data_IF_355521475208
#
_entry.id   IF_355521475208
#
_cell.length_a   1.000
_cell.length_b   1.000
_cell.length_c   1.000
_cell.angle_alpha   90.00
_cell.angle_beta   90.00
_cell.angle_gamma   90.00
#
_symmetry.space_group_name_H-M   'P 1'
#
loop_
_entity.id
_entity.type
_entity.pdbx_description
1 polymer ?
#
# COMPACT_ATOMS: atom_id res chain seq x y z
N UNK A 1 15.10 9.61 17.42
CA UNK A 1 16.28 9.64 17.07
C UNK A 1 15.87 8.66 15.53
N UNK A 2 17.17 8.09 14.98
CA UNK A 2 17.04 6.92 13.93
C UNK A 2 16.63 5.75 14.59
N UNK A 3 15.55 4.97 14.31
CA UNK A 3 14.77 3.79 13.92
C UNK A 3 14.53 3.10 13.03
N UNK A 4 15.28 3.94 11.68
CA UNK A 4 15.33 2.90 10.53
C UNK A 4 16.82 2.88 10.26
N UNK A 5 16.92 1.51 9.68
CA UNK A 5 18.66 1.51 8.94
C UNK A 5 18.42 2.74 7.40
N UNK A 6 20.04 3.27 7.62
CA UNK A 6 20.07 4.25 6.92
C UNK A 6 21.12 3.89 6.03
N UNK A 7 21.07 3.83 4.72
CA UNK A 7 21.94 3.50 4.01
C UNK A 7 22.75 4.89 3.11
N UNK A 8 23.92 4.64 2.69
CA UNK A 8 25.26 5.49 1.61
C UNK A 8 24.97 4.50 0.63
N UNK A 9 24.29 4.86 -0.63
CA UNK A 9 24.10 4.40 -2.00
C UNK A 9 25.46 5.63 -2.30
N UNK A 10 26.53 4.40 -2.94
CA UNK A 10 26.99 5.28 -4.03
C UNK A 10 26.95 4.54 -5.10
N UNK A 11 26.75 5.68 -6.54
CA UNK A 11 26.77 5.10 -7.66
C UNK A 11 27.75 5.95 -8.56
N UNK A 12 27.62 5.32 -10.07
CA UNK A 12 28.68 6.07 -10.69
C UNK A 12 28.27 7.88 -11.23
N UNK A 13 29.04 8.22 -12.42
CA UNK A 13 28.49 9.44 -12.59
C UNK A 13 26.92 9.12 -13.94
N UNK A 14 27.00 8.29 -14.51
CA UNK A 14 25.76 7.70 -15.01
C UNK A 14 25.26 6.36 -14.20
N UNK A 15 23.98 6.55 -14.06
CA UNK A 15 23.48 5.27 -13.08
C UNK A 15 21.78 5.20 -13.34
N UNK A 16 21.04 4.36 -12.65
CA UNK A 16 19.66 4.13 -12.07
C UNK A 16 19.20 5.43 -11.38
N UNK A 17 18.65 6.18 -11.59
CA UNK A 17 18.15 7.29 -10.55
C UNK A 17 17.35 7.00 -9.44
N UNK A 18 18.64 7.33 -8.66
CA UNK A 18 18.14 7.32 -6.83
C UNK A 18 17.69 8.34 -6.16
N UNK A 19 17.87 9.27 -6.82
CA UNK A 19 17.58 11.22 -6.31
C UNK A 19 16.03 11.22 -7.07
N UNK A 20 15.25 10.29 -6.96
CA UNK A 20 14.08 10.41 -7.44
C UNK A 20 12.92 9.81 -6.55
N UNK A 21 13.00 11.11 -5.17
CA UNK A 21 12.36 10.33 -3.83
C UNK A 21 13.02 9.02 -2.88
N UNK A 22 14.26 9.49 -3.22
CA UNK A 22 15.21 7.35 -2.84
C UNK A 22 14.22 6.57 -3.84
N UNK A 23 13.83 6.41 -4.54
CA UNK A 23 12.92 5.28 -5.40
C UNK A 23 14.23 4.50 -5.63
N UNK A 24 13.92 3.39 -6.19
CA UNK A 24 14.42 2.21 -7.12
C UNK A 24 14.98 2.95 -8.03
N UNK A 25 14.29 4.25 -8.68
CA UNK A 25 14.05 4.57 -10.55
C UNK A 25 13.38 3.63 -11.12
N UNK A 26 13.46 2.11 -11.08
CA UNK A 26 12.62 1.33 -12.19
C UNK A 26 11.15 1.53 -11.27
N UNK A 27 9.92 1.95 -12.40
CA UNK A 27 8.36 1.07 -11.86
C UNK A 27 7.91 0.67 -13.47
N UNK A 28 6.94 -0.45 -12.48
CA UNK A 28 6.63 -1.76 -13.47
C UNK A 28 5.08 -0.84 -13.29
N UNK A 29 4.62 -1.01 -14.84
CA UNK A 29 3.10 -1.07 -14.86
C UNK A 29 2.53 -2.32 -15.91
N UNK A 30 1.16 -2.94 -15.21
CA UNK A 30 1.12 -3.51 -16.14
C UNK A 30 -0.61 -3.64 -16.11
N UNK A 31 -1.11 -3.89 -17.50
CA UNK A 31 -2.32 -4.08 -18.29
C UNK A 31 -2.94 -5.36 -18.90
N UNK A 32 -3.86 -5.15 -18.86
CA UNK A 32 -4.90 -6.55 -19.82
C UNK A 32 -4.28 -7.71 -19.23
N UNK A 33 -4.26 -8.02 -17.72
CA UNK A 33 -3.80 -9.07 -16.50
C UNK A 33 -5.29 -9.79 -17.04
N UNK A 34 -4.80 -11.38 -17.15
CA UNK A 34 -5.18 -12.37 -17.56
C UNK A 34 -4.64 -13.65 -17.45
N UNK A 35 -5.10 -14.84 -17.23
CA UNK A 35 -4.78 -16.06 -17.31
C UNK A 35 -3.63 -16.13 -18.81
N UNK A 36 -3.97 -15.84 -19.72
CA UNK A 36 -3.78 -15.59 -20.65
C UNK A 36 -2.40 -15.06 -21.84
N UNK A 37 -2.49 -13.49 -20.69
CA UNK A 37 -1.83 -12.70 -21.08
C UNK A 37 -1.80 -11.40 -19.95
N UNK A 38 -0.37 -10.92 -20.52
CA UNK A 38 -0.52 -9.47 -19.71
C UNK A 38 0.53 -8.52 -20.35
N UNK A 39 0.11 -7.48 -20.21
CA UNK A 39 1.49 -6.33 -20.97
C UNK A 39 2.21 -5.84 -19.63
N UNK A 40 3.23 -5.80 -19.74
CA UNK A 40 4.17 -5.51 -18.64
C UNK A 40 5.02 -4.01 -18.93
N UNK A 41 5.17 -3.07 -18.89
CA UNK A 41 5.77 -1.70 -18.82
C UNK A 41 6.63 -1.46 -17.67
N UNK A 42 7.91 -1.58 -18.32
CA UNK A 42 9.24 -1.20 -17.11
C UNK A 42 9.67 0.22 -17.74
N UNK A 43 9.40 1.33 -16.96
CA UNK A 43 9.73 2.49 -17.00
C UNK A 43 11.38 2.68 -15.94
N UNK A 44 12.06 3.37 -16.66
CA UNK A 44 13.46 3.46 -16.27
C UNK A 44 14.11 4.54 -16.52
N UNK A 45 13.85 5.20 -14.95
CA UNK A 45 14.67 7.16 -15.00
C UNK A 45 16.03 6.37 -15.20
N UNK A 46 17.01 7.44 -15.76
CA UNK A 46 18.37 7.29 -15.88
C UNK A 46 19.42 8.70 -15.47
N UNK A 47 19.70 8.56 -14.47
CA UNK A 47 20.90 9.87 -14.22
C UNK A 47 22.02 10.10 -15.02
N UNK A 48 22.03 11.28 -15.37
CA UNK A 48 23.68 11.11 -15.82
C UNK A 48 23.96 12.93 -15.02
N UNK A 49 25.38 12.43 -14.36
CA UNK A 49 26.17 13.33 -13.55
C UNK A 49 26.95 14.21 -14.43
N UNK A 50 27.97 13.72 -15.48
CA UNK A 50 28.74 13.66 -16.35
C UNK A 50 28.34 15.44 -17.29
N UNK A 51 29.24 15.72 -17.35
CA UNK A 51 29.35 17.62 -18.45
C UNK A 51 28.50 16.83 -19.83
N UNK A 52 28.75 16.29 -20.34
CA UNK A 52 28.96 15.72 -21.56
C UNK A 52 27.59 14.40 -21.93
N UNK A 53 27.12 14.16 -23.67
CA UNK A 53 26.75 12.88 -23.47
C UNK A 53 27.38 11.88 -23.21
N UNK A 54 26.53 10.78 -22.81
CA UNK A 54 26.95 9.30 -22.51
C UNK A 54 26.48 8.08 -23.27
N UNK A 55 26.80 7.32 -23.87
CA UNK A 55 26.71 6.49 -24.70
C UNK A 55 26.35 5.33 -23.46
N UNK A 56 24.91 4.77 -23.33
CA UNK A 56 24.72 3.32 -22.60
C UNK A 56 23.93 2.72 -23.01
N UNK A 57 23.73 1.30 -22.69
CA UNK A 57 22.65 0.09 -22.90
C UNK A 57 22.24 -0.10 -22.14
N UNK A 58 20.78 -0.32 -22.09
CA UNK A 58 19.92 -0.36 -20.71
C UNK A 58 19.36 -1.56 -21.09
N UNK A 59 19.16 -2.98 -20.57
CA UNK A 59 19.30 -3.99 -20.50
C UNK A 59 17.67 -4.06 -19.20
N UNK A 60 16.32 -4.17 -20.02
CA UNK A 60 15.48 -5.10 -18.96
C UNK A 60 15.38 -6.36 -18.88
N UNK A 61 15.43 -7.12 -18.11
CA UNK A 61 14.97 -9.07 -18.18
C UNK A 61 14.04 -8.71 -17.20
N UNK A 62 13.05 -10.03 -17.53
CA UNK A 62 11.99 -10.87 -16.63
C UNK A 62 12.95 -12.61 -16.75
N UNK A 63 12.60 -12.79 -15.46
CA UNK A 63 12.50 -13.87 -14.94
C UNK A 63 11.78 -14.49 -14.25
N UNK A 64 11.45 -15.91 -14.22
CA UNK A 64 11.17 -16.31 -13.44
C UNK A 64 11.18 -16.81 -11.52
N UNK A 65 11.01 -16.90 -10.94
CA UNK A 65 11.00 -17.08 -9.62
C UNK A 65 12.16 -18.35 -9.35
N UNK A 66 12.35 -19.15 -10.08
CA UNK A 66 13.79 -19.77 -10.11
C UNK A 66 14.47 -19.80 -10.82
N UNK A 67 14.45 -18.23 -11.61
CA UNK A 67 15.63 -17.52 -12.21
C UNK A 67 15.75 -17.64 -13.79
N UNK A 68 14.62 -18.71 -14.18
CA UNK A 68 14.55 -19.01 -16.07
C UNK A 68 14.50 -17.37 -16.36
N UNK A 69 15.11 -16.92 -17.31
CA UNK A 69 14.76 -15.66 -18.15
C UNK A 69 13.47 -16.00 -19.38
N UNK A 70 12.59 -15.00 -18.95
CA UNK A 70 10.92 -14.99 -19.89
C UNK A 70 11.20 -14.32 -20.55
N UNK A 71 11.70 -13.04 -21.07
CA UNK A 71 11.90 -11.75 -21.46
C UNK A 71 12.80 -10.89 -21.87
N UNK A 72 13.74 -10.18 -22.50
CA UNK A 72 14.52 -8.86 -22.44
C UNK A 72 14.64 -8.31 -23.50
N UNK A 73 14.95 -7.01 -23.03
CA UNK A 73 14.80 -5.89 -23.73
C UNK A 73 16.02 -5.19 -23.55
N UNK A 74 17.10 -4.87 -24.90
CA UNK A 74 17.99 -3.72 -25.15
C UNK A 74 17.72 -2.29 -25.54
N UNK A 75 18.22 -1.59 -25.23
CA UNK A 75 18.01 -0.06 -25.63
C UNK A 75 19.59 0.64 -25.46
N UNK A 76 19.60 1.14 -27.05
CA UNK A 76 20.97 1.97 -26.72
C UNK A 76 20.60 3.79 -26.74
N UNK A 77 20.75 4.19 -25.66
CA UNK A 77 20.50 5.38 -24.99
C UNK A 77 21.71 6.39 -25.33
N UNK A 78 21.83 7.56 -25.45
CA UNK A 78 22.87 8.65 -25.00
C UNK A 78 22.18 9.62 -24.13
N UNK A 79 22.55 9.47 -23.25
CA UNK A 79 21.88 10.45 -21.81
C UNK A 79 22.72 12.09 -21.69
N UNK A 80 21.85 12.28 -21.50
CA UNK A 80 21.63 14.01 -21.63
C UNK A 80 22.79 14.61 -20.76
N UNK A 81 23.51 15.34 -20.84
CA UNK A 81 24.15 15.87 -19.39
C UNK A 81 23.57 16.52 -18.66
N UNK A 82 23.85 16.45 -17.15
CA UNK A 82 23.05 16.69 -16.05
C UNK A 82 21.69 16.71 -16.26
N UNK A 83 21.25 15.78 -16.10
CA UNK A 83 19.77 15.13 -16.68
C UNK A 83 18.75 13.92 -15.96
N UNK A 84 17.87 13.86 -15.69
CA UNK A 84 17.14 12.68 -15.56
C UNK A 84 16.74 12.45 -17.30
N UNK A 85 16.33 10.89 -17.48
CA UNK A 85 15.58 10.60 -18.99
C UNK A 85 15.06 9.46 -18.59
N UNK A 86 13.84 9.30 -18.67
CA UNK A 86 12.91 8.31 -18.41
C UNK A 86 12.47 7.14 -20.01
N UNK A 87 13.02 6.38 -19.51
CA UNK A 87 13.01 4.64 -20.88
C UNK A 87 12.14 3.98 -20.64
N UNK A 88 11.14 3.43 -21.16
CA UNK A 88 10.51 2.60 -21.23
C UNK A 88 10.62 1.02 -22.24
N UNK A 89 10.56 0.12 -21.54
CA UNK A 89 10.71 -1.22 -21.87
C UNK A 89 9.41 -2.16 -22.28
N UNK A 90 8.49 -2.70 -23.34
CA UNK A 90 7.49 -3.01 -23.49
C UNK A 90 7.37 -4.70 -23.14
N UNK A 91 6.88 -5.40 -22.41
CA UNK A 91 6.85 -6.77 -22.77
C UNK A 91 5.38 -7.45 -22.71
N UNK A 92 4.84 -8.38 -23.26
CA UNK A 92 3.86 -9.22 -23.34
C UNK A 92 4.42 -10.59 -22.79
N UNK A 93 4.05 -10.86 -21.07
CA UNK A 93 4.02 -12.29 -20.89
C UNK A 93 2.62 -12.81 -21.63
N UNK A 94 3.33 -13.96 -22.29
CA UNK A 94 1.98 -15.21 -22.63
C UNK A 94 2.00 -16.19 -21.13
N UNK A 95 0.60 -16.50 -20.97
CA UNK A 95 0.04 -17.34 -19.70
C UNK A 95 0.96 -17.21 -18.70
N UNK A 96 1.24 -15.97 -18.37
CA UNK A 96 1.84 -15.79 -16.73
C UNK A 96 1.25 -16.42 -15.64
N UNK A 97 2.50 -16.78 -14.90
CA UNK A 97 1.74 -17.26 -13.46
C UNK A 97 1.35 -15.94 -12.60
N UNK A 98 0.13 -15.91 -12.27
CA UNK A 98 -0.51 -14.94 -11.92
C UNK A 98 -0.05 -15.04 -10.23
N UNK A 99 0.10 -13.46 -9.16
CA UNK A 99 0.03 -12.96 -8.40
C UNK A 99 -1.16 -13.38 -7.40
N UNK A 100 -1.55 -14.50 -6.72
CA UNK A 100 -2.97 -14.77 -6.23
C UNK A 100 -3.11 -14.66 -4.73
N UNK A 101 -2.10 -13.61 -4.14
CA UNK A 101 -2.76 -13.29 -2.22
C UNK A 101 -2.16 -14.53 -2.01
N UNK A 102 -2.36 -14.90 -0.88
CA UNK A 102 -2.07 -15.73 0.17
C UNK A 102 -2.31 -17.36 -0.87
N UNK A 103 -3.16 -17.23 -1.61
CA UNK A 103 -2.90 -18.65 -1.97
C UNK A 103 -1.68 -19.32 -3.00
N UNK A 104 -1.19 -18.29 -3.74
CA UNK A 104 -0.27 -18.65 -4.65
C UNK A 104 0.90 -16.71 -4.69
N UNK A 105 1.65 -16.85 -3.76
CA UNK A 105 1.97 -15.48 -4.23
C UNK A 105 3.39 -15.20 -4.93
N UNK A 106 3.46 -15.89 -6.43
CA UNK A 106 4.18 -15.64 -7.35
C UNK A 106 4.75 -14.90 -7.50
N UNK A 107 6.34 -14.53 -7.53
CA UNK A 107 6.84 -13.56 -7.90
C UNK A 107 7.79 -13.30 -8.62
N UNK A 108 7.67 -12.90 -10.14
CA UNK A 108 8.72 -12.78 -11.09
C UNK A 108 9.70 -11.76 -10.59
N UNK A 109 11.03 -11.56 -11.22
CA UNK A 109 11.92 -10.86 -10.59
C UNK A 109 12.39 -10.04 -12.37
N UNK A 110 12.03 -8.96 -12.09
CA UNK A 110 12.65 -7.88 -12.70
C UNK A 110 13.53 -7.05 -12.70
N UNK A 111 15.12 -7.21 -13.50
CA UNK A 111 16.52 -7.03 -13.31
C UNK A 111 16.69 -5.67 -14.71
N UNK A 112 16.69 -4.55 -14.83
CA UNK A 112 17.33 -3.60 -15.07
C UNK A 112 18.18 -3.03 -14.94
N UNK A 113 19.49 -3.56 -16.13
CA UNK A 113 21.10 -3.09 -15.41
C UNK A 113 21.07 -1.91 -16.75
N UNK A 114 22.15 -1.10 -16.50
CA UNK A 114 22.91 -0.11 -17.01
C UNK A 114 24.14 -0.74 -17.66
N UNK A 115 24.40 -0.04 -18.65
CA UNK A 115 25.82 -0.94 -19.63
C UNK A 115 26.44 0.29 -19.96
N UNK A 116 27.92 0.27 -20.02
CA UNK A 116 29.13 0.74 -20.70
C UNK A 116 29.64 0.67 -21.03
N UNK A 117 30.24 0.04 -22.36
CA UNK A 117 31.22 0.03 -22.81
C UNK A 117 31.32 -1.85 -22.71
N UNK A 118 30.38 -2.19 -23.10
CA UNK A 118 30.29 -3.85 -22.55
C UNK A 118 30.16 -3.95 -20.65
N UNK A 119 30.29 -2.88 -20.32
CA UNK A 119 29.88 -3.88 -18.55
C UNK A 119 29.46 -2.84 -17.66
N UNK A 120 28.40 -4.03 -17.06
CA UNK A 120 27.37 -3.02 -16.18
C UNK A 120 27.82 -2.65 -15.02
N UNK A 121 27.26 -1.33 -15.33
CA UNK A 121 27.72 0.20 -14.16
C UNK A 121 26.94 0.20 -13.38
N UNK A 122 25.68 -0.26 -13.33
CA UNK A 122 24.40 -0.11 -12.61
C UNK A 122 23.61 -1.60 -12.67
N UNK A 123 22.50 -1.72 -11.65
CA UNK A 123 21.91 -2.73 -11.43
C UNK A 123 20.28 -2.72 -10.21
N UNK A 124 19.65 -2.67 -11.17
CA UNK A 124 18.27 -2.82 -10.10
C UNK A 124 17.55 -3.84 -10.11
N UNK A 125 17.23 -4.53 -9.57
CA UNK A 125 16.47 -5.97 -8.87
C UNK A 125 14.81 -5.66 -8.92
N UNK A 126 13.89 -5.65 -8.92
CA UNK A 126 12.21 -5.03 -8.29
C UNK A 126 11.78 -6.72 -8.60
N UNK A 127 10.77 -6.71 -7.93
CA UNK A 127 9.69 -7.95 -7.05
C UNK A 127 8.46 -7.88 -8.45
N UNK A 128 7.86 -8.04 -9.28
CA UNK A 128 7.10 -7.93 -9.97
C UNK A 128 5.77 -9.71 -9.97
N UNK A 129 4.26 -9.37 -9.04
CA UNK A 129 3.73 -10.03 -9.08
C UNK A 129 2.97 -9.49 -10.61
N UNK A 130 2.15 -10.99 -11.38
CA UNK A 130 1.30 -10.06 -12.36
C UNK A 130 -0.01 -10.49 -11.64
N UNK A 131 -1.25 -9.36 -11.45
CA UNK A 131 -1.99 -9.30 -10.97
C UNK A 131 -3.07 -8.38 -11.04
N UNK A 132 -4.69 -8.63 -11.54
CA UNK A 132 -5.32 -7.31 -11.32
C UNK A 132 -6.39 -7.11 -9.82
N UNK A 133 -6.26 -5.85 -9.38
CA UNK A 133 -7.31 -5.71 -8.59
C UNK A 133 -8.36 -4.92 -9.01
N UNK A 134 -9.95 -5.32 -8.73
CA UNK A 134 -10.93 -4.74 -9.06
C UNK A 134 -11.80 -4.55 -7.32
N UNK A 135 -12.38 -3.51 -7.34
CA UNK A 135 -13.07 -3.20 -6.29
C UNK A 135 -14.80 -3.15 -7.23
N UNK A 136 -15.74 -3.73 -6.88
CA UNK A 136 -17.31 -3.29 -7.15
C UNK A 136 -18.21 -3.26 -6.35
N UNK A 137 -18.70 -1.94 -6.69
CA UNK A 137 -19.34 -1.62 -5.28
C UNK A 137 -20.96 -2.53 -5.30
N UNK A 138 -21.10 -2.89 -3.74
CA UNK A 138 -21.59 -3.52 -3.63
C UNK A 138 -21.56 -5.17 -4.06
N UNK A 139 -20.44 -5.58 -4.33
CA UNK A 139 -20.00 -7.10 -4.43
C UNK A 139 -18.49 -6.92 -3.89
N UNK A 140 -17.84 -6.07 -3.87
CA UNK A 140 -16.67 -6.30 -2.70
C UNK A 140 -15.44 -6.19 -3.66
N UNK A 141 -14.50 -7.39 -2.93
CA UNK A 141 -12.96 -7.13 -3.85
C UNK A 141 -12.71 -8.16 -4.67
N UNK A 142 -12.39 -8.02 -5.99
CA UNK A 142 -11.67 -9.34 -6.82
C UNK A 142 -10.04 -9.11 -7.14
N UNK A 143 -9.58 -10.32 -6.88
CA UNK A 143 -8.34 -10.36 -7.16
C UNK A 143 -8.33 -11.20 -8.57
N UNK A 144 -7.41 -11.12 -9.56
CA UNK A 144 -7.31 -11.85 -10.98
C UNK A 144 -8.92 -12.20 -11.15
N UNK A 145 -10.06 -11.31 -11.52
CA UNK A 145 -11.28 -11.66 -11.69
C UNK A 145 -12.06 -12.73 -10.87
N UNK A 146 -11.44 -13.12 -9.80
CA UNK A 146 -12.36 -14.17 -8.68
C UNK A 146 -12.42 -13.04 -7.73
N UNK A 147 -13.55 -13.40 -6.95
CA UNK A 147 -13.50 -12.83 -5.32
C UNK A 147 -12.92 -13.44 -4.38
N UNK A 148 -12.47 -12.05 -3.50
CA UNK A 148 -11.35 -12.12 -2.94
C UNK A 148 -11.51 -12.02 -1.56
N UNK A 149 -11.75 -12.26 -0.46
CA UNK A 149 -11.87 -11.93 0.94
C UNK A 149 -10.85 -11.39 1.39
N UNK A 150 -11.29 -9.59 2.05
CA UNK A 150 -10.90 -8.80 2.84
C UNK A 150 -10.84 -8.60 4.40
N UNK A 151 -10.37 -9.96 4.60
CA UNK A 151 -10.17 -10.26 6.41
C UNK A 151 -8.97 -9.44 6.83
N UNK A 152 -9.06 -8.16 7.36
CA UNK A 152 -7.85 -7.24 7.79
C UNK A 152 -7.68 -7.14 8.97
N UNK A 153 -6.43 -6.52 9.41
CA UNK A 153 -6.09 -5.65 10.67
C UNK A 153 -5.45 -4.70 10.32
N UNK A 154 -5.43 -3.42 11.28
CA UNK A 154 -4.37 -3.04 11.40
C UNK A 154 -3.40 -2.49 12.41
N UNK A 155 -2.32 -2.25 11.47
CA UNK A 155 -1.29 -2.10 12.47
C UNK A 155 -0.13 -1.35 12.87
N UNK A 156 -0.34 -1.18 13.45
CA UNK A 156 1.03 -0.04 13.98
C UNK A 156 2.84 -0.16 13.90
N UNK A 157 3.81 0.76 13.63
CA UNK A 157 5.04 0.12 13.40
C UNK A 157 5.42 0.18 15.27
N UNK A 158 4.98 -0.46 16.28
CA UNK A 158 6.07 0.10 17.25
C UNK A 158 5.24 -1.14 18.50
N UNK A 159 6.17 -1.30 18.82
CA UNK A 159 6.23 -2.85 20.37
C UNK A 159 6.79 -1.59 21.90
N UNK A 160 5.79 -2.39 22.79
CA UNK A 160 6.19 -1.80 24.11
C UNK A 160 7.56 -2.23 24.41
N UNK A 161 8.42 -1.53 25.01
CA UNK A 161 9.85 -1.38 25.45
C UNK A 161 10.53 -1.16 24.32
N UNK A 162 10.41 -1.05 22.85
CA UNK A 162 11.07 -0.68 21.78
C UNK A 162 10.72 0.47 21.12
N UNK A 163 9.38 1.14 21.14
CA UNK A 163 8.93 1.79 20.51
C UNK A 163 8.52 1.34 18.89
N UNK A 164 9.31 2.76 18.28
CA UNK A 164 9.53 2.75 17.07
C UNK A 164 10.67 1.73 15.82
N UNK A 165 11.47 0.98 16.76
CA UNK A 165 12.85 0.71 16.70
C UNK A 165 12.89 -0.57 17.11
N UNK A 166 12.04 -1.27 15.52
CA UNK A 166 11.70 -2.51 15.48
C UNK A 166 12.71 -2.89 14.72
N UNK A 167 13.54 -4.28 14.82
CA UNK A 167 14.09 -5.34 13.91
C UNK A 167 13.15 -5.97 12.75
N UNK A 168 14.12 -7.15 11.79
CA UNK A 168 13.03 -7.62 10.44
C UNK A 168 12.57 -8.42 11.60
N UNK A 169 12.79 -9.40 12.57
CA UNK A 169 12.29 -10.13 13.16
C UNK A 169 11.53 -10.24 13.74
N UNK A 170 11.00 -8.52 14.45
CA UNK A 170 10.17 -8.30 14.83
C UNK A 170 8.60 -8.53 14.21
N UNK A 171 8.90 -7.52 12.83
CA UNK A 171 8.24 -7.65 11.63
C UNK A 171 7.96 -8.83 11.00
N UNK A 172 8.40 -10.04 11.26
CA UNK A 172 7.97 -11.09 11.17
C UNK A 172 7.38 -11.89 11.86
N UNK A 173 7.32 -11.88 12.83
CA UNK A 173 6.78 -12.31 14.49
C UNK A 173 5.25 -11.37 14.27
N UNK A 174 5.07 -10.46 14.06
CA UNK A 174 3.93 -9.57 13.62
C UNK A 174 3.08 -10.31 12.39
N UNK A 175 3.80 -10.55 11.61
CA UNK A 175 2.96 -10.70 10.23
C UNK A 175 3.11 -12.32 10.24
N UNK A 176 3.71 -13.46 11.19
CA UNK A 176 3.35 -14.36 11.83
C UNK A 176 1.89 -14.69 12.62
N UNK A 177 1.63 -13.90 13.54
CA UNK A 177 0.30 -13.16 14.23
C UNK A 177 -0.61 -13.08 13.05
N UNK A 178 -0.72 -12.17 12.12
CA UNK A 178 -1.67 -11.61 11.07
C UNK A 178 -2.23 -12.81 10.07
N UNK A 179 -1.27 -13.85 9.80
CA UNK A 179 -1.02 -14.66 9.16
C UNK A 179 -2.14 -15.80 9.98
N UNK A 180 -1.40 -16.10 11.21
CA UNK A 180 -2.29 -17.25 12.18
C UNK A 180 -3.78 -16.66 12.68
N UNK A 181 -4.76 -15.58 12.49
CA UNK A 181 -5.38 -15.15 12.58
C UNK A 181 -6.48 -15.36 11.51
N UNK A 182 -5.64 -15.77 10.35
CA UNK A 182 -6.51 -15.95 8.98
C UNK A 182 -6.74 -14.57 7.96
N UNK A 183 -5.76 -13.55 8.78
CA UNK A 183 -6.16 -12.07 7.92
C UNK A 183 -5.41 -12.05 6.50
N UNK A 184 -6.16 -11.84 5.77
CA UNK A 184 -5.75 -11.96 4.12
C UNK A 184 -5.02 -10.16 3.88
N UNK A 185 -5.47 -9.61 4.78
CA UNK A 185 -5.13 -7.97 4.16
C UNK A 185 -4.68 -7.46 5.75
N UNK A 186 -3.96 -6.57 5.34
CA UNK A 186 -3.26 -5.88 6.43
C UNK A 186 -3.16 -4.16 5.70
N UNK A 187 -3.67 -3.26 6.94
CA UNK A 187 -3.84 -1.63 7.10
C UNK A 187 -2.31 -1.39 7.77
N UNK A 188 -1.29 -0.65 7.10
CA UNK A 188 -0.42 -0.04 7.66
C UNK A 188 -0.62 1.21 8.10
N UNK A 189 -1.31 1.27 9.45
CA UNK A 189 -2.01 2.72 10.14
C UNK A 189 -0.75 2.97 10.89
N UNK A 190 -0.71 4.47 10.71
CA UNK A 190 -1.30 5.56 9.65
C UNK A 190 0.16 6.00 9.22
N UNK A 191 0.41 5.81 8.73
CA UNK A 191 2.14 6.25 7.95
C UNK A 191 2.99 4.73 7.19
N UNK A 192 4.06 5.53 6.77
CA UNK A 192 4.86 4.62 5.95
C UNK A 192 5.79 3.77 6.57
N UNK A 193 5.33 2.33 6.74
CA UNK A 193 6.25 1.36 7.72
C UNK A 193 7.64 1.29 7.23
N UNK A 194 7.98 0.17 7.29
CA UNK A 194 9.51 -0.22 7.15
C UNK A 194 9.33 -1.32 5.37
N UNK A 195 10.17 -0.80 4.48
CA UNK A 195 10.18 -1.47 3.43
C UNK A 195 10.26 -3.40 3.41
N UNK A 196 11.03 -3.77 4.34
CA UNK A 196 10.97 -4.68 4.58
C UNK A 196 9.67 -5.64 4.56
N UNK A 197 8.91 -4.77 5.47
CA UNK A 197 7.70 -5.45 5.79
C UNK A 197 6.54 -5.63 4.41
N UNK A 198 6.42 -4.76 3.51
CA UNK A 198 6.22 -4.33 1.90
C UNK A 198 7.10 -5.71 1.62
N UNK A 199 7.93 -5.91 1.36
CA UNK A 199 8.24 -7.05 0.42
C UNK A 199 7.86 -8.47 1.69
N UNK A 200 7.65 -8.39 2.36
CA UNK A 200 7.61 -9.58 3.11
C UNK A 200 5.71 -10.08 3.04
N UNK A 201 5.06 -8.94 2.61
CA UNK A 201 3.57 -8.86 2.34
C UNK A 201 3.57 -9.35 0.73
N UNK A 202 4.62 -8.90 0.61
CA UNK A 202 4.61 -9.44 -1.17
C UNK A 202 4.70 -11.03 -1.52
N UNK A 203 5.45 -11.58 -0.64
CA UNK A 203 6.39 -13.23 -0.57
C UNK A 203 4.94 -13.44 -0.06
N UNK A 204 4.33 -13.21 1.19
CA UNK A 204 3.54 -14.16 1.96
C UNK A 204 2.12 -14.05 1.40
N UNK A 205 1.86 -13.03 0.38
CA UNK A 205 0.17 -12.79 -0.51
C UNK A 205 -0.52 -11.93 0.37
N UNK A 206 0.32 -11.01 1.37
CA UNK A 206 -0.93 -10.39 1.80
C UNK A 206 -1.41 -9.35 1.29
N UNK A 207 -2.15 -8.76 1.25
CA UNK A 207 -3.03 -7.81 0.68
C UNK A 207 -2.61 -6.55 1.38
N UNK A 208 -1.89 -5.13 1.02
CA UNK A 208 -1.53 -3.89 1.57
C UNK A 208 -2.63 -3.16 1.23
N UNK A 209 -2.91 -1.88 2.53
CA UNK A 209 -3.36 -0.70 2.50
C UNK A 209 -2.22 -0.03 3.03
N UNK A 210 -1.22 1.33 2.32
CA UNK A 210 -0.41 1.55 2.62
C UNK A 210 -1.04 3.43 2.89
N UNK A 211 -0.51 4.03 3.18
CA UNK A 211 -1.29 5.57 3.98
C UNK A 211 -0.17 6.51 4.68
N UNK A 212 0.04 7.71 4.31
CA UNK A 212 0.11 9.20 4.88
C UNK A 212 -0.32 9.24 6.25
N UNK A 213 0.39 10.01 6.75
CA UNK A 213 0.08 10.50 8.28
C UNK A 213 -0.47 11.69 8.85
N UNK A 214 -1.66 12.03 7.48
CA UNK A 214 -2.54 12.82 7.39
C UNK A 214 -3.80 12.47 8.61
N UNK A 215 -3.84 12.38 9.56
CA UNK A 215 -4.84 12.20 10.57
C UNK A 215 -5.23 13.22 11.53
N UNK A 216 -6.61 13.40 11.69
CA UNK A 216 -7.29 13.97 12.64
C UNK A 216 -7.65 15.39 12.60
N UNK A 217 -6.27 16.29 13.14
CA UNK A 217 -6.26 17.87 12.94
C UNK A 217 -6.41 18.24 12.00
N UNK A 218 -6.17 19.37 10.90
CA UNK A 218 -5.84 19.82 10.27
C UNK A 218 -5.43 21.55 11.22
N UNK A 219 -4.49 21.57 10.58
CA UNK A 219 -3.77 23.16 10.90
C UNK A 219 -3.50 24.05 9.60
N UNK A 220 -4.21 24.09 8.54
CA UNK A 220 -4.23 24.78 7.59
C UNK A 220 -2.42 24.67 6.48
N UNK A 221 -1.59 24.13 7.13
CA UNK A 221 -0.45 24.05 6.75
C UNK A 221 0.37 22.61 6.12
N UNK A 222 -0.49 22.11 5.71
CA UNK A 222 -0.31 20.78 5.89
C UNK A 222 0.20 20.18 4.32
N UNK A 223 -0.40 20.75 3.20
CA UNK A 223 -0.59 20.78 1.72
C UNK A 223 0.80 20.33 1.41
N UNK A 224 1.71 21.34 1.17
CA UNK A 224 3.02 20.58 1.00
C UNK A 224 3.90 19.41 1.10
N UNK A 225 3.64 19.36 2.94
CA UNK A 225 4.14 17.85 3.99
C UNK A 225 3.25 16.80 3.12
N UNK A 226 1.85 16.70 3.20
CA UNK A 226 1.01 15.61 2.51
C UNK A 226 1.60 15.41 1.37
N UNK A 227 1.42 16.53 0.19
CA UNK A 227 2.07 15.94 -1.02
C UNK A 227 3.47 15.18 -1.38
N UNK A 228 3.86 15.90 -0.47
CA UNK A 228 5.71 15.21 -0.63
C UNK A 228 5.34 14.03 -0.19
N UNK A 229 5.11 13.73 0.78
CA UNK A 229 5.32 11.97 1.57
C UNK A 229 4.25 11.21 0.91
N UNK A 230 2.93 11.62 0.18
CA UNK A 230 2.22 11.29 -0.35
C UNK A 230 3.00 10.28 -1.74
N UNK A 231 3.94 11.44 -2.25
CA UNK A 231 4.45 11.45 -3.48
C UNK A 231 5.91 10.21 -3.47
N UNK A 232 6.64 10.28 -1.82
CA UNK A 232 7.54 9.39 -1.71
C UNK A 232 6.55 8.10 -1.25
N UNK A 233 5.53 7.88 -0.55
CA UNK A 233 5.45 6.78 -0.67
C UNK A 233 5.23 5.73 -1.59
N UNK A 234 4.36 6.81 -2.77
CA UNK A 234 4.15 5.66 -4.01
C UNK A 234 5.36 5.67 -4.79
N UNK A 235 6.22 6.45 -4.89
CA UNK A 235 7.45 6.32 -5.82
C UNK A 235 8.04 5.30 -5.13
N UNK A 236 8.37 5.05 -3.78
CA UNK A 236 9.46 4.30 -2.71
C UNK A 236 8.67 2.74 -2.99
N UNK A 237 7.51 2.67 -2.97
CA UNK A 237 6.31 1.41 -2.82
C UNK A 237 6.15 1.07 -4.26
N UNK A 238 6.15 1.93 -5.31
CA UNK A 238 5.56 0.86 -6.79
C UNK A 238 5.51 0.20 -7.26
N UNK A 239 6.62 -0.68 -7.10
CA UNK A 239 6.42 -1.86 -7.66
C UNK A 239 6.09 -2.97 -6.63
N UNK A 240 5.31 -2.98 -5.30
CA UNK A 240 5.12 -3.66 -4.72
C UNK A 240 3.52 -4.45 -5.20
N UNK A 241 3.41 -5.68 -5.63
CA UNK A 241 2.20 -5.95 -5.88
C UNK A 241 0.94 -6.21 -4.71
N UNK A 242 1.49 -6.24 -3.36
CA UNK A 242 0.95 -6.31 -2.07
C UNK A 242 0.00 -4.82 -2.14
N UNK A 243 0.59 -4.16 -2.80
CA UNK A 243 -0.08 -2.76 -2.39
C UNK A 243 -1.80 -2.29 -3.64
N UNK A 244 -2.51 -2.34 -2.72
CA UNK A 244 -3.96 -2.15 -3.81
C UNK A 244 -4.18 -0.64 -3.91
N UNK A 245 -4.03 0.22 -2.72
CA UNK A 245 -4.73 0.97 -2.17
C UNK A 245 -3.87 2.18 -1.52
N UNK A 246 -3.60 3.74 -1.92
CA UNK A 246 -3.22 4.64 -1.10
C UNK A 246 -4.13 5.22 -0.22
N UNK A 247 -3.64 5.31 0.97
CA UNK A 247 -4.54 6.30 1.79
C UNK A 247 -4.50 7.41 1.95
N UNK A 248 -5.24 8.35 1.88
CA UNK A 248 -5.06 9.98 1.79
C UNK A 248 -5.23 10.36 3.31
N UNK A 249 -5.43 10.25 3.51
CA UNK A 249 -6.29 10.84 5.05
C UNK A 249 -6.92 9.84 6.02
N UNK A 250 -6.45 9.46 7.60
CA UNK A 250 -7.46 8.95 8.12
C UNK A 250 -8.23 10.16 9.56
N UNK A 251 -9.63 10.26 9.67
CA UNK A 251 -10.18 10.21 10.55
C UNK A 251 -10.56 11.98 10.70
N UNK A 252 -10.26 13.11 9.52
CA UNK A 252 -10.67 14.64 9.67
C UNK A 252 -11.61 14.97 10.39
N UNK A 253 -11.65 15.38 11.50
CA UNK A 253 -12.96 15.34 12.11
C UNK A 253 -13.38 16.58 12.11
N UNK A 254 -12.44 17.58 11.51
CA UNK A 254 -13.36 19.18 11.29
C UNK A 254 -13.55 19.57 9.73
N UNK A 255 -14.07 18.85 8.73
CA UNK A 255 -13.89 19.22 7.65
C UNK A 255 -14.37 20.46 6.81
N UNK A 256 -13.44 20.87 6.40
CA UNK A 256 -13.67 22.85 5.82
C UNK A 256 -13.27 22.77 4.06
N UNK A 257 -13.33 23.75 4.07
CA UNK A 257 -13.30 23.84 2.72
C UNK A 257 -11.30 23.74 1.76
N UNK A 258 -10.59 24.22 3.12
CA UNK A 258 -9.26 23.66 2.71
C UNK A 258 -8.86 22.51 2.64
N UNK A 259 -9.46 21.83 3.69
CA UNK A 259 -9.06 20.07 3.73
C UNK A 259 -9.75 19.30 2.47
N UNK A 260 -11.34 20.01 2.12
CA UNK A 260 -11.37 19.09 1.17
C UNK A 260 -11.18 19.52 -0.44
N UNK A 261 -10.49 21.04 -0.53
CA UNK A 261 -9.22 20.79 -1.74
C UNK A 261 -8.08 20.24 -1.45
N UNK A 262 -7.70 19.95 -0.32
CA UNK A 262 -6.37 19.21 -0.16
C UNK A 262 -6.51 17.48 -0.48
N UNK A 263 -7.34 17.31 -0.16
CA UNK A 263 -7.69 15.56 -0.02
C UNK A 263 -8.11 15.43 -1.64
N UNK A 264 -8.58 16.14 -2.47
CA UNK A 264 -8.69 16.65 -3.86
C UNK A 264 -7.20 16.42 -4.30
N UNK A 265 -6.78 17.16 -3.93
CA UNK A 265 -4.91 17.42 -4.65
C UNK A 265 -4.59 16.15 -4.44
N UNK A 266 -4.33 15.99 -3.17
CA UNK A 266 -3.69 14.48 -2.88
C UNK A 266 -4.80 13.43 -4.11
N UNK A 267 -5.68 13.04 -4.10
CA UNK A 267 -6.21 11.91 -4.83
C UNK A 267 -5.59 12.01 -6.33
N UNK A 268 -5.78 13.87 -6.85
CA UNK A 268 -5.28 13.92 -8.47
C UNK A 268 -3.86 13.61 -8.61
N UNK A 269 -3.06 13.84 -7.37
CA UNK A 269 -1.58 13.49 -7.09
C UNK A 269 -1.49 12.01 -7.04
N UNK A 270 -2.06 10.99 -6.45
CA UNK A 270 -1.95 9.72 -6.50
C UNK A 270 -2.23 9.24 -7.73
N UNK A 271 -3.46 9.77 -8.75
CA UNK A 271 -3.69 9.28 -9.66
C UNK A 271 -2.79 9.47 -11.18
N UNK A 272 -1.81 10.73 -10.55
CA UNK A 272 -0.83 11.27 -11.57
C UNK A 272 0.49 10.26 -11.71
N UNK A 273 0.22 9.73 -10.23
CA UNK A 273 1.81 9.04 -9.72
C UNK A 273 1.67 7.51 -10.08
N UNK A 274 0.27 7.57 -9.71
CA UNK A 274 -0.51 6.16 -10.12
C UNK A 274 -1.75 5.83 -10.54
N UNK A 275 -1.93 5.48 -11.95
CA UNK A 275 -3.31 5.64 -12.38
C UNK A 275 -3.69 4.71 -11.72
N UNK A 276 -3.02 3.11 -11.74
CA UNK A 276 -3.75 2.23 -11.69
C UNK A 276 -4.57 1.66 -10.29
N UNK A 277 -3.74 2.53 -9.10
CA UNK A 277 -4.40 1.74 -7.80
C UNK A 277 -5.24 2.65 -7.47
N UNK A 278 -6.03 2.48 -6.51
CA UNK A 278 -7.06 2.78 -5.80
C UNK A 278 -6.66 4.13 -4.83
N UNK A 279 -7.30 5.02 -4.68
CA UNK A 279 -6.96 5.63 -3.28
C UNK A 279 -8.16 5.62 -2.18
N UNK A 280 -8.07 5.54 -1.25
CA UNK A 280 -8.91 5.74 0.24
C UNK A 280 -8.88 6.93 0.69
N UNK A 281 -10.10 7.26 1.24
CA UNK A 281 -10.30 8.32 2.50
C UNK A 281 -10.85 7.78 3.87
N UNK A 282 -10.90 7.96 4.91
CA UNK A 282 -11.21 7.42 6.14
C UNK A 282 -12.17 8.20 6.57
N UNK A 283 -13.00 7.86 7.07
CA UNK A 283 -14.49 8.69 7.62
C UNK A 283 -14.52 7.82 9.33
N UNK A 284 -13.93 8.63 10.25
CA UNK A 284 -14.46 8.06 11.80
C UNK A 284 -16.17 8.76 11.60
N UNK A 285 -16.00 9.79 12.47
CA UNK A 285 -17.45 10.14 12.78
C UNK A 285 -18.27 10.74 11.60
N UNK A 286 -17.89 11.43 10.69
CA UNK A 286 -18.20 12.67 9.88
C UNK A 286 -19.56 12.03 8.64
N UNK A 287 -19.45 12.94 8.24
CA UNK A 287 -20.45 13.05 7.32
C UNK A 287 -20.11 12.05 5.77
N UNK A 288 -20.52 11.17 5.53
CA UNK A 288 -20.24 10.49 4.06
C UNK A 288 -20.65 11.31 3.39
N UNK A 289 -21.34 12.71 3.20
CA UNK A 289 -21.56 13.38 1.90
C UNK A 289 -20.79 14.19 1.90
N UNK A 290 -19.97 14.57 2.89
CA UNK A 290 -18.77 15.57 2.88
C UNK A 290 -17.56 15.44 1.89
N UNK A 291 -17.45 16.21 1.19
CA UNK A 291 -16.48 16.37 -0.03
C UNK A 291 -15.16 15.43 0.60
N UNK A 292 -14.60 15.90 1.16
CA UNK A 292 -13.21 15.05 1.99
C UNK A 292 -13.64 13.77 2.21
N UNK A 293 -14.10 13.51 2.56
CA UNK A 293 -14.57 11.66 2.30
C UNK A 293 -15.05 11.18 1.09
N UNK A 294 -15.38 11.82 0.16
CA UNK A 294 -16.08 11.89 -1.75
C UNK A 294 -14.63 12.01 -2.26
N UNK A 295 -13.77 12.11 -1.91
CA UNK A 295 -12.31 12.66 -2.97
C UNK A 295 -11.84 11.68 -3.70
N UNK A 296 -12.10 10.19 -2.59
CA UNK A 296 -11.42 9.02 -3.19
C UNK A 296 -11.76 7.97 -3.91
N UNK A 297 -11.29 6.98 -4.74
CA UNK A 297 -11.97 5.97 -5.03
C UNK A 297 -12.64 4.76 -4.18
N UNK A 298 -12.42 5.34 -3.40
CA UNK A 298 -13.25 4.17 -1.74
C UNK A 298 -13.24 4.83 -0.55
N UNK A 299 -14.47 4.48 0.21
CA UNK A 299 -14.87 5.42 0.88
C UNK A 299 -14.29 4.21 2.24
N UNK A 300 -13.66 4.65 3.16
CA UNK A 300 -12.93 3.77 4.42
C UNK A 300 -14.14 4.45 5.69
N UNK A 301 -14.42 3.10 6.59
CA UNK A 301 -15.28 4.08 7.79
C UNK A 301 -14.86 3.11 8.48
N UNK A 302 -14.11 3.71 9.92
CA UNK A 302 -14.19 3.66 11.51
C UNK A 302 -15.43 3.47 12.07
N UNK A 303 -15.35 2.01 12.32
CA UNK A 303 -16.66 2.02 13.17
C UNK A 303 -16.77 0.87 14.48
N UNK A 304 -16.57 1.13 15.74
CA UNK A 304 -16.41 0.36 16.75
C UNK A 304 -18.18 -0.16 17.41
N UNK A 305 -18.46 -0.90 16.38
CA UNK A 305 -20.01 -1.59 16.67
C UNK A 305 -19.53 -2.09 18.28
N UNK A 306 -20.18 -2.04 19.21
CA UNK A 306 -19.93 -2.78 20.49
C UNK A 306 -19.29 -2.83 21.35
N UNK A 307 -18.52 -1.53 20.70
CA UNK A 307 -17.08 -1.09 21.42
C UNK A 307 -17.79 0.42 22.29
N UNK A 308 -17.12 1.03 20.97
CA UNK A 308 -17.60 2.80 21.60
C UNK A 308 -19.23 3.27 20.99
N UNK A 309 -19.55 2.43 20.38
CA UNK A 309 -20.92 2.63 20.09
C UNK A 309 -22.14 1.60 19.60
N UNK A 310 -22.99 1.60 20.21
CA UNK A 310 -24.26 0.57 19.98
C UNK A 310 -24.18 -0.53 20.08
N UNK A 311 -24.80 -1.53 19.61
CA UNK A 311 -24.38 -3.05 20.31
C UNK A 311 -23.44 -4.08 18.44
N UNK A 312 -22.82 -4.87 19.19
CA UNK A 312 -22.39 -5.47 17.65
C UNK A 312 -23.41 -5.78 16.83
N UNK A 313 -24.52 -6.60 17.15
CA UNK A 313 -25.68 -6.83 15.90
C UNK A 313 -26.09 -5.69 15.27
N UNK A 314 -26.01 -4.41 15.60
CA UNK A 314 -26.56 -3.37 14.90
C UNK A 314 -25.92 -2.99 13.92
N UNK A 315 -24.48 -3.53 13.49
CA UNK A 315 -23.69 -3.41 12.60
C UNK A 315 -24.23 -4.06 11.35
N UNK A 316 -25.03 -5.02 11.30
CA UNK A 316 -26.13 -5.29 10.14
C UNK A 316 -26.72 -4.64 9.66
N UNK A 317 -27.51 -3.95 9.62
CA UNK A 317 -28.82 -2.92 9.80
C UNK A 317 -28.10 -1.52 9.72
N UNK A 318 -27.03 -0.85 9.77
CA UNK A 318 -26.28 0.11 9.55
C UNK A 318 -25.42 0.07 8.32
N UNK A 319 -24.28 -1.23 7.97
CA UNK A 319 -24.66 -1.62 6.55
C UNK A 319 -25.15 -1.90 5.92
N UNK A 320 -26.43 -2.30 5.17
CA UNK A 320 -27.77 -2.18 4.63
C UNK A 320 -27.99 -0.85 4.22
N UNK A 321 -28.23 -0.31 5.18
CA UNK A 321 -28.45 1.51 4.93
C UNK A 321 -27.30 1.90 4.49
N UNK A 322 -26.25 1.70 4.41
CA UNK A 322 -25.18 2.63 3.78
C UNK A 322 -25.42 2.01 2.13
N UNK A 323 -25.85 0.50 1.89
CA UNK A 323 -25.44 0.57 0.46
C UNK A 323 -26.71 0.72 0.25
N UNK A 324 -28.08 0.50 0.64
CA UNK A 324 -29.11 1.20 0.17
C UNK A 324 -28.94 2.55 -0.59
N UNK A 325 -28.69 3.78 0.70
CA UNK A 325 -27.92 5.10 0.27
C UNK A 325 -26.97 5.84 -0.64
N UNK A 326 -25.83 4.54 -0.70
CA UNK A 326 -24.83 4.82 -1.36
C UNK A 326 -24.70 3.71 -2.57
N UNK A 327 -25.23 3.29 -3.77
CA UNK A 327 -25.40 1.96 -4.23
C UNK A 327 -24.25 2.00 -4.85
N UNK A 328 -23.31 3.40 -5.40
CA UNK A 328 -22.45 3.33 -6.30
C UNK A 328 -21.12 3.34 -5.69
N UNK A 329 -21.08 3.79 -4.39
CA UNK A 329 -20.06 3.78 -3.52
C UNK A 329 -19.17 2.38 -3.25
N UNK A 330 -17.77 2.71 -3.22
CA UNK A 330 -17.09 1.79 -2.86
C UNK A 330 -16.49 2.06 -1.35
N UNK A 331 -17.64 1.27 -0.83
CA UNK A 331 -17.63 1.20 0.58
C UNK A 331 -16.43 0.09 1.71
N UNK A 332 -15.67 0.40 2.20
CA UNK A 332 -15.55 -0.29 3.32
C UNK A 332 -15.12 -0.05 4.55
N UNK A 333 -14.92 -1.02 5.27
CA UNK A 333 -15.02 -0.95 7.10
C UNK A 333 -13.08 -0.77 7.02
N UNK A 334 -12.68 0.21 7.42
CA UNK A 334 -11.60 0.21 7.77
C UNK A 334 -10.69 -0.03 9.45
N UNK A 335 -11.79 0.69 10.33
CA UNK A 335 -11.21 0.20 10.97
C UNK A 335 -12.74 -0.43 11.94
N UNK A 336 -12.98 -1.65 12.75
CA UNK A 336 -13.72 -2.23 13.83
C UNK A 336 -13.20 -2.97 14.78
N UNK A 337 -14.29 -3.62 15.86
CA UNK A 337 -13.22 -4.09 17.22
C UNK A 337 -13.33 -3.17 18.31
N UNK A 338 -12.51 -4.36 19.41
CA UNK A 338 -12.11 -3.50 20.47
C UNK A 338 -11.03 -3.64 20.90
N UNK A 339 -10.02 -2.80 21.66
CA UNK A 339 -8.67 -3.18 22.35
C UNK A 339 -8.92 -4.07 23.50
N UNK A 340 -7.90 -4.87 23.01
CA UNK A 340 -7.65 -6.54 24.62
C UNK A 340 -6.36 -5.92 24.77
N UNK A 341 -6.48 -6.17 26.40
CA UNK A 341 -5.77 -6.80 27.09
C UNK A 341 -5.10 -7.63 27.58
N UNK A 342 -4.60 -8.36 27.52
CA UNK A 342 -4.10 -10.04 27.46
C UNK A 342 -4.39 -10.37 29.28
N UNK A 343 -3.95 -9.21 30.22
CA UNK A 343 -4.22 -9.06 31.64
C UNK A 343 -5.74 -9.14 31.74
N UNK A 344 -6.41 -8.74 31.50
CA UNK A 344 -8.11 -8.36 31.32
C UNK A 344 -8.73 -9.51 31.22
N UNK A 345 -9.47 -10.47 32.33
CA UNK A 345 -9.79 -11.33 32.00
C UNK A 345 -11.25 -11.17 33.16
N UNK A 346 -12.16 -11.22 32.11
CA UNK A 346 -13.59 -11.14 32.73
C UNK A 346 -14.81 -11.84 32.06
N UNK A 347 -15.92 -12.25 32.81
CA UNK A 347 -17.15 -12.71 32.17
C UNK A 347 -18.37 -12.18 31.53
N UNK A 348 -17.74 -10.57 32.21
CA UNK A 348 -18.91 -9.47 31.75
C UNK A 348 -18.20 -8.60 30.42
N UNK A 349 -18.64 -8.71 29.20
CA UNK A 349 -18.37 -8.02 28.56
C UNK A 349 -18.64 -6.67 28.53
N UNK A 350 -18.34 -5.66 29.38
CA UNK A 350 -18.49 -4.27 29.57
C UNK A 350 -18.75 -3.70 27.88
N UNK A 351 -19.39 -2.65 27.67
CA UNK A 351 -19.65 -1.68 26.77
C UNK A 351 -18.56 -0.64 27.21
N UNK A 352 -17.37 0.12 26.42
CA UNK A 352 -17.04 1.52 27.29
C UNK A 352 -18.05 2.28 26.09
N UNK A 353 -18.61 3.00 27.08
CA UNK A 353 -19.68 4.31 26.48
C UNK A 353 -18.68 5.84 26.07
N UNK A 354 -17.50 5.84 26.67
CA UNK A 354 -16.69 6.65 27.14
C UNK A 354 -14.93 6.85 26.74
N UNK A 355 -14.55 7.09 25.75
CA UNK A 355 -13.31 7.17 25.44
C UNK A 355 -12.28 7.92 25.93
N UNK A 356 -12.90 9.16 27.05
CA UNK A 356 -12.02 10.15 27.74
C UNK A 356 -11.99 9.51 29.41
N UNK A 357 -12.42 8.32 29.53
CA UNK A 357 -12.00 7.50 30.97
C UNK A 357 -10.92 6.30 30.99
N UNK A 358 -9.67 6.85 31.96
CA UNK A 358 -8.29 5.74 31.96
C UNK A 358 -8.50 4.31 31.98
N UNK A 359 -9.66 4.03 32.34
CA UNK A 359 -9.94 2.69 32.48
C UNK A 359 -11.03 2.25 31.83
N UNK A 360 -11.10 1.98 30.38
CA UNK A 360 -12.00 0.95 29.82
C UNK A 360 -11.48 -0.82 29.97
N UNK A 361 -12.52 -1.16 30.47
CA UNK A 361 -12.52 -2.61 30.25
C UNK A 361 -12.84 -2.99 28.75
N UNK A 362 -11.04 -3.43 28.56
CA UNK A 362 -10.87 -3.62 27.42
C UNK A 362 -11.55 -4.93 27.10
N UNK A 363 -12.53 -5.28 26.45
CA UNK A 363 -13.50 -6.48 25.84
C UNK A 363 -12.49 -7.48 24.71
N UNK A 364 -12.30 -8.68 25.34
CA UNK A 364 -11.70 -9.61 25.07
C UNK A 364 -12.67 -10.06 23.51
N UNK A 365 -12.47 -9.31 22.06
CA UNK A 365 -12.99 -9.76 21.01
C UNK A 365 -13.37 -11.46 20.71
N UNK A 366 -12.05 -12.08 21.32
CA UNK A 366 -11.88 -13.16 20.89
C UNK A 366 -13.22 -14.02 21.23
N UNK A 367 -13.78 -13.43 22.20
CA UNK A 367 -15.26 -14.20 22.84
C UNK A 367 -16.56 -13.72 21.86
N UNK A 368 -16.34 -12.92 20.95
CA UNK A 368 -17.17 -12.16 20.18
C UNK A 368 -17.20 -12.24 19.03
N UNK A 369 -16.60 -12.12 18.29
CA UNK A 369 -16.36 -12.58 16.53
C UNK A 369 -16.20 -13.82 16.88
N UNK A 370 -17.24 -14.49 15.92
CA UNK A 370 -16.95 -15.76 15.08
C UNK A 370 -15.46 -16.11 14.78
N UNK A 371 -15.18 -17.26 14.95
CA UNK A 371 -13.52 -17.31 14.67
C UNK A 371 -13.72 -17.70 13.01
N UNK A 372 -13.00 -17.30 12.17
CA UNK A 372 -12.19 -17.92 10.56
C UNK A 372 -12.68 -18.79 10.48
N UNK A 373 -12.56 -19.77 11.37
CA UNK A 373 -12.52 -21.32 11.47
C UNK A 373 -14.26 -21.97 11.84
N UNK A 374 -14.68 -21.00 11.72
CA UNK A 374 -16.10 -21.60 12.47
C UNK A 374 -16.78 -20.73 11.60
#
# INVERSE_FOLDING_TARGET
GIYRPVWLVVTGKSSIAVNDCASTGVYITQKNVSKRSADIAVKVKLDNAALHPVPVVLENTIYTQEGRKVASQKQNIELTPHGIQACVANFKLNHPHLWQGREDPYLYKVVSRLMQDGQVIDEVVQPLGVRKYEIIAGKGFYLNGEKYPMYGVCRHQDWWGLGSALKNENHDFDLAQIMDVGATTVRFAHYQQSDYLYSRCDSLGLIVWAEIPFVNRVTGYEAENAQSQLRELIRQNFNHPSIYVWGLHNEVYHPHEYTSQLTAALHDLAKTEDPDRYTVSVNGYGHMEHPVNLNADIQGMNRYFGWYEKKIQDIDAWVEGLEEKYPYEKLMLSEYGADANIYHQTEYLGQSLNWTKPYYPETCLLYTSPSPRD
#
